data_IF_202598082605
#
_entry.id   IF_202598082605
#
_cell.length_a   1.000
_cell.length_b   1.000
_cell.length_c   1.000
_cell.angle_alpha   90.00
_cell.angle_beta   90.00
_cell.angle_gamma   90.00
#
_symmetry.space_group_name_H-M   'P 1'
#
loop_
_entity.id
_entity.type
_entity.pdbx_description
1 polymer ?
#
# COMPACT_ATOMS: atom_id res chain seq x y z
N UNK A 1 -53.42 -8.78 -7.58
CA UNK A 1 -53.14 -10.12 -7.45
C UNK A 1 -51.52 -9.47 -7.92
N UNK A 2 -50.80 -9.30 -6.59
CA UNK A 2 -48.85 -8.60 -7.18
C UNK A 2 -48.41 -9.58 -6.81
N UNK A 3 -47.43 -10.30 -7.96
CA UNK A 3 -46.71 -11.62 -8.23
C UNK A 3 -45.26 -10.31 -7.73
N UNK A 4 -44.84 -11.14 -7.14
CA UNK A 4 -43.32 -10.38 -6.54
C UNK A 4 -42.45 -11.67 -7.27
N UNK A 5 -41.58 -10.40 -8.17
CA UNK A 5 -40.53 -11.60 -8.70
C UNK A 5 -39.42 -11.69 -8.10
N UNK A 6 -38.34 -12.59 -7.49
CA UNK A 6 -37.36 -12.88 -6.42
C UNK A 6 -36.25 -12.47 -7.72
N UNK A 7 -35.05 -11.91 -7.56
CA UNK A 7 -33.96 -11.81 -7.96
C UNK A 7 -33.32 -13.04 -8.13
N UNK A 8 -32.74 -13.06 -9.67
CA UNK A 8 -31.93 -14.65 -9.57
C UNK A 8 -30.47 -14.39 -8.66
N UNK A 9 -30.26 -15.77 -8.72
CA UNK A 9 -29.50 -16.32 -7.70
C UNK A 9 -28.02 -16.01 -8.62
N UNK A 10 -27.11 -15.13 -8.82
CA UNK A 10 -25.53 -15.40 -9.18
C UNK A 10 -24.63 -16.36 -8.30
N UNK A 11 -24.49 -17.40 -8.69
CA UNK A 11 -23.34 -18.43 -7.76
C UNK A 11 -22.30 -17.90 -9.03
N UNK A 12 -21.56 -17.32 -8.92
CA UNK A 12 -20.32 -17.76 -9.95
C UNK A 12 -19.18 -17.60 -8.18
N UNK A 13 -18.83 -18.75 -8.20
CA UNK A 13 -17.31 -19.09 -7.67
C UNK A 13 -16.14 -17.93 -8.10
N UNK A 14 -15.69 -17.59 -6.64
CA UNK A 14 -14.40 -16.77 -7.37
C UNK A 14 -13.64 -17.47 -8.07
N UNK A 15 -12.80 -16.87 -9.04
CA UNK A 15 -11.39 -17.90 -9.34
C UNK A 15 -10.46 -17.95 -8.31
N UNK A 16 -10.10 -19.11 -8.13
CA UNK A 16 -9.10 -19.91 -7.39
C UNK A 16 -8.15 -19.41 -7.77
N UNK A 17 -7.43 -18.42 -6.53
CA UNK A 17 -5.69 -18.17 -6.56
C UNK A 17 -4.93 -19.38 -6.87
N UNK A 18 -4.44 -20.02 -7.72
CA UNK A 18 -3.86 -20.93 -8.18
C UNK A 18 -2.36 -20.50 -7.37
N UNK A 19 -1.83 -21.45 -6.45
CA UNK A 19 -0.70 -21.42 -5.36
C UNK A 19 0.59 -21.85 -6.29
N UNK A 20 0.98 -20.85 -7.27
CA UNK A 20 2.35 -20.96 -8.00
C UNK A 20 3.50 -21.94 -7.97
N UNK A 21 3.47 -23.36 -8.17
CA UNK A 21 4.72 -24.06 -8.33
C UNK A 21 5.68 -22.99 -8.92
N UNK A 22 6.73 -23.22 -8.96
CA UNK A 22 7.82 -22.30 -9.59
C UNK A 22 8.59 -23.25 -10.51
N UNK A 23 8.41 -23.42 -11.91
CA UNK A 23 9.22 -23.71 -12.62
C UNK A 23 10.40 -22.76 -13.15
N UNK A 24 11.83 -23.47 -12.71
CA UNK A 24 12.91 -22.78 -13.12
C UNK A 24 13.43 -23.55 -14.52
N UNK A 25 13.51 -21.92 -14.79
CA UNK A 25 14.19 -21.49 -16.83
C UNK A 25 14.47 -20.35 -16.48
N UNK A 26 15.88 -20.32 -17.33
CA UNK A 26 16.39 -19.31 -18.30
C UNK A 26 16.45 -18.49 -18.94
N UNK A 27 16.94 -17.34 -18.64
CA UNK A 27 18.09 -16.43 -19.28
C UNK A 27 17.64 -15.76 -20.68
N UNK A 28 16.87 -14.61 -19.99
CA UNK A 28 17.43 -13.29 -21.20
C UNK A 28 17.93 -12.06 -20.46
N UNK A 29 19.30 -11.91 -20.94
CA UNK A 29 20.24 -10.75 -20.96
C UNK A 29 19.92 -9.42 -21.45
N UNK A 30 19.95 -8.31 -20.61
CA UNK A 30 20.15 -7.03 -21.44
C UNK A 30 21.35 -6.26 -20.83
N UNK A 31 22.16 -6.53 -22.26
CA UNK A 31 23.76 -5.50 -21.99
C UNK A 31 22.67 -4.17 -22.63
N UNK A 32 23.67 -3.26 -22.07
CA UNK A 32 23.78 -2.22 -22.95
C UNK A 32 24.86 -0.90 -22.30
N UNK A 33 25.61 -0.79 -23.04
CA UNK A 33 27.00 -0.74 -22.56
C UNK A 33 26.95 0.87 -21.82
N UNK A 34 27.78 1.67 -21.32
CA UNK A 34 28.57 2.44 -21.30
C UNK A 34 30.10 2.70 -20.48
N UNK A 35 31.02 2.99 -21.25
CA UNK A 35 32.27 2.59 -20.84
C UNK A 35 32.98 4.27 -20.60
N UNK A 36 33.34 3.84 -19.50
CA UNK A 36 34.99 4.65 -18.81
C UNK A 36 35.04 6.06 -18.73
N UNK A 37 36.34 6.64 -17.82
CA UNK A 37 37.43 6.13 -17.10
C UNK A 37 37.75 5.88 -16.07
N UNK A 38 38.13 5.23 -14.97
CA UNK A 38 39.90 4.53 -15.44
C UNK A 38 40.52 5.15 -14.84
N UNK A 39 41.00 5.18 -13.40
CA UNK A 39 42.47 5.18 -12.45
C UNK A 39 42.82 3.94 -11.93
N UNK A 40 44.08 3.97 -12.26
CA UNK A 40 44.29 2.55 -11.86
C UNK A 40 45.23 2.56 -10.15
N UNK A 41 45.59 0.73 -9.91
CA UNK A 41 46.23 -0.06 -8.81
C UNK A 41 46.52 0.55 -7.71
N UNK A 42 46.63 0.39 -6.25
CA UNK A 42 47.49 -0.33 -6.08
C UNK A 42 46.84 -1.82 -4.85
N UNK A 43 47.57 -2.82 -5.58
CA UNK A 43 47.42 -3.92 -4.21
C UNK A 43 48.93 -3.75 -3.48
N UNK A 44 48.19 -3.97 -1.99
CA UNK A 44 49.01 -4.45 -1.16
C UNK A 44 47.80 -5.70 -0.33
N UNK A 45 48.71 -7.09 0.07
CA UNK A 45 48.25 -8.36 0.84
C UNK A 45 49.02 -7.75 2.15
N UNK A 46 48.85 -8.17 3.34
CA UNK A 46 47.94 -9.46 3.73
C UNK A 46 48.68 -8.71 5.28
N UNK A 47 48.32 -9.59 6.85
CA UNK A 47 47.57 -10.60 6.71
C UNK A 47 47.09 -10.41 8.17
N UNK A 48 46.38 -11.29 9.09
CA UNK A 48 45.11 -11.12 9.90
C UNK A 48 45.04 -11.07 11.37
N UNK A 49 43.88 -10.08 11.63
CA UNK A 49 43.68 -9.83 12.81
C UNK A 49 42.24 -9.43 13.29
N UNK A 50 41.52 -10.42 13.83
CA UNK A 50 40.06 -10.03 13.89
C UNK A 50 40.05 -9.29 15.65
N UNK A 51 39.22 -8.72 16.07
CA UNK A 51 37.64 -9.29 15.75
C UNK A 51 36.43 -8.54 16.02
N UNK A 52 35.69 -9.04 15.64
CA UNK A 52 34.00 -8.78 15.61
C UNK A 52 33.62 -7.25 14.66
N UNK A 53 33.52 -7.59 13.89
CA UNK A 53 32.87 -6.89 13.16
C UNK A 53 31.07 -6.64 13.81
N UNK A 54 31.03 -5.37 13.90
CA UNK A 54 29.67 -4.91 14.59
C UNK A 54 28.38 -5.13 13.43
N UNK A 55 27.82 -6.36 13.60
CA UNK A 55 26.93 -6.36 12.24
C UNK A 55 25.71 -5.00 12.15
N UNK A 56 26.14 -4.18 11.01
CA UNK A 56 25.54 -3.83 10.33
C UNK A 56 23.94 -4.30 10.26
N UNK A 57 23.35 -3.61 11.41
CA UNK A 57 21.94 -4.08 11.38
C UNK A 57 21.35 -4.66 10.46
N UNK A 58 20.89 -5.37 9.40
CA UNK A 58 19.79 -5.64 8.45
C UNK A 58 18.34 -5.37 9.02
N UNK A 59 17.91 -4.25 8.69
CA UNK A 59 16.47 -3.24 9.36
C UNK A 59 15.96 -5.06 9.55
N UNK A 60 14.94 -5.52 10.10
CA UNK A 60 14.10 -6.44 10.22
C UNK A 60 13.26 -6.23 9.36
N UNK A 61 13.31 -7.01 7.86
CA UNK A 61 12.75 -6.71 6.91
C UNK A 61 11.29 -7.56 8.03
N UNK A 62 10.08 -6.68 7.56
CA UNK A 62 8.43 -6.79 8.56
C UNK A 62 7.71 -8.16 8.48
N UNK A 63 7.68 -8.82 8.94
CA UNK A 63 7.83 -10.26 8.92
C UNK A 63 6.13 -10.12 9.32
N UNK A 64 5.35 -9.86 8.69
CA UNK A 64 3.90 -10.50 8.66
C UNK A 64 4.42 -11.94 8.66
N UNK A 65 4.49 -13.11 9.40
CA UNK A 65 4.50 -14.47 8.42
C UNK A 65 3.49 -14.54 7.97
N UNK A 66 3.69 -15.23 6.56
CA UNK A 66 2.63 -15.53 5.86
C UNK A 66 2.22 -14.35 4.98
N UNK A 67 2.16 -13.66 5.28
CA UNK A 67 2.19 -12.42 4.52
C UNK A 67 2.01 -12.05 3.19
N UNK A 68 1.21 -11.52 2.16
CA UNK A 68 1.71 -11.25 0.86
C UNK A 68 2.10 -9.99 0.35
N UNK A 69 3.21 -9.90 -0.28
CA UNK A 69 2.97 -8.47 -0.32
C UNK A 69 2.82 -8.09 -1.82
N UNK A 70 2.64 -6.74 -1.97
CA UNK A 70 2.49 -5.56 -2.60
C UNK A 70 3.39 -4.42 -3.19
N UNK A 71 3.52 -4.23 -4.22
CA UNK A 71 4.40 -2.79 -4.30
C UNK A 71 3.37 -1.87 -5.32
N UNK A 72 3.66 -0.68 -4.04
CA UNK A 72 3.03 -0.05 -5.38
C UNK A 72 3.62 1.63 -5.73
N UNK A 73 3.67 1.74 -7.05
CA UNK A 73 4.17 2.79 -8.10
C UNK A 73 3.62 3.98 -8.32
N UNK A 74 4.18 4.90 -8.87
CA UNK A 74 3.53 6.18 -9.49
C UNK A 74 3.93 5.99 -11.06
N UNK A 75 2.56 6.10 -11.58
CA UNK A 75 2.04 6.29 -13.01
C UNK A 75 2.16 7.34 -13.64
N UNK A 76 2.65 7.28 -14.71
CA UNK A 76 2.77 8.84 -15.71
C UNK A 76 3.60 10.13 -15.33
N UNK A 77 3.58 10.79 -16.05
CA UNK A 77 4.36 12.33 -16.15
C UNK A 77 4.20 12.87 -15.04
N UNK A 78 2.68 13.11 -14.57
CA UNK A 78 2.62 14.23 -13.22
C UNK A 78 2.84 13.23 -11.87
N UNK A 79 2.83 11.49 -11.94
CA UNK A 79 3.02 11.22 -10.77
C UNK A 79 1.75 10.96 -10.04
N UNK A 80 0.72 10.83 -10.44
CA UNK A 80 -0.18 11.41 -9.72
C UNK A 80 -1.45 10.01 -9.51
N UNK A 81 -0.85 9.07 -10.29
CA UNK A 81 -1.59 7.53 -10.22
C UNK A 81 -1.04 6.94 -9.95
N UNK A 82 -1.53 5.90 -9.06
CA UNK A 82 -0.89 4.08 -8.26
C UNK A 82 -1.03 3.20 -9.28
N UNK A 83 0.14 2.81 -9.25
CA UNK A 83 -0.24 1.01 -9.71
C UNK A 83 0.16 0.48 -8.45
N UNK A 84 -0.46 -0.90 -7.85
CA UNK A 84 -0.32 -1.76 -7.44
C UNK A 84 -0.09 -3.25 -7.91
N UNK A 85 1.00 -3.36 -7.83
CA UNK A 85 1.60 -4.60 -8.45
C UNK A 85 1.69 -5.75 -7.64
N UNK A 86 1.58 -7.20 -7.94
CA UNK A 86 2.07 -8.22 -7.26
C UNK A 86 3.42 -8.14 -6.67
N UNK A 87 4.10 -9.74 -5.74
CA UNK A 87 5.33 -9.23 -4.79
C UNK A 87 6.56 -9.85 -6.39
N UNK A 88 6.06 -10.14 -7.89
CA UNK A 88 6.53 -10.13 -9.07
C UNK A 88 7.22 -9.23 -9.50
N UNK A 89 6.53 -7.42 -8.65
CA UNK A 89 6.09 -6.23 -9.43
C UNK A 89 6.37 -5.99 -11.00
N UNK A 90 5.69 -6.90 -11.47
CA UNK A 90 5.08 -6.95 -13.22
C UNK A 90 3.61 -7.03 -12.81
N UNK A 91 2.74 -7.85 -12.21
CA UNK A 91 1.56 -8.08 -12.40
C UNK A 91 1.05 -7.37 -11.45
N UNK A 92 0.01 -6.56 -12.35
CA UNK A 92 -0.73 -5.46 -12.00
C UNK A 92 -1.67 -5.91 -11.43
N UNK A 93 -2.18 -5.68 -10.33
CA UNK A 93 -3.51 -6.15 -9.84
C UNK A 93 -4.56 -4.60 -9.24
N UNK A 94 -3.99 -3.65 -9.20
CA UNK A 94 -4.71 -2.47 -8.88
C UNK A 94 -4.30 -1.17 -9.52
N UNK A 95 -5.06 -0.02 -9.78
CA UNK A 95 -5.01 0.58 -10.33
C UNK A 95 -5.96 2.28 -9.54
N UNK A 96 -5.46 2.87 -9.20
CA UNK A 96 -5.54 4.13 -8.59
C UNK A 96 -5.80 5.54 -9.55
N UNK A 97 -6.69 6.22 -10.24
CA UNK A 97 -6.75 6.84 -10.83
C UNK A 97 -6.82 8.29 -10.50
N UNK A 98 -6.01 8.80 -10.38
CA UNK A 98 -6.34 10.46 -9.66
C UNK A 98 -6.68 11.92 -11.16
N UNK A 99 -7.97 11.62 -11.35
CA UNK A 99 -8.65 12.60 -12.19
C UNK A 99 -8.09 13.92 -12.09
N UNK A 100 -8.15 15.19 -11.23
CA UNK A 100 -7.62 15.95 -11.15
C UNK A 100 -7.53 16.66 -9.94
N UNK A 101 -6.65 16.87 -8.92
CA UNK A 101 -6.96 17.44 -7.67
C UNK A 101 -7.81 19.28 -8.32
N UNK A 102 -8.97 19.56 -7.60
CA UNK A 102 -9.12 21.06 -7.68
C UNK A 102 -9.49 21.60 -5.86
N UNK A 103 -8.77 22.25 -5.57
CA UNK A 103 -9.36 22.88 -4.32
C UNK A 103 -9.51 22.06 -2.81
N UNK A 104 -9.07 21.37 -2.40
CA UNK A 104 -9.09 20.91 -0.85
C UNK A 104 -10.11 19.71 -0.78
N UNK A 105 -10.85 19.84 -2.34
CA UNK A 105 -11.31 18.45 -2.43
C UNK A 105 -10.96 17.26 -3.41
N UNK A 106 -11.40 16.43 -3.63
CA UNK A 106 -10.80 15.51 -4.77
C UNK A 106 -12.04 13.81 -4.51
N UNK A 107 -11.81 13.07 -5.78
CA UNK A 107 -11.85 11.90 -6.01
C UNK A 107 -10.95 11.09 -6.28
N UNK A 108 -10.62 10.04 -6.01
CA UNK A 108 -9.87 9.09 -6.57
C UNK A 108 -10.58 7.86 -7.40
N UNK A 109 -10.49 6.83 -8.23
CA UNK A 109 -11.37 5.75 -8.52
C UNK A 109 -9.93 4.60 -8.33
N UNK A 110 -10.44 3.44 -7.92
CA UNK A 110 -9.64 2.57 -7.58
C UNK A 110 -10.70 1.40 -8.28
N UNK A 111 -9.57 1.14 -9.48
CA UNK A 111 -9.79 -0.38 -10.38
C UNK A 111 -8.86 -1.62 -9.73
N UNK A 112 -9.59 -2.63 -10.27
CA UNK A 112 -9.13 -3.89 -9.96
C UNK A 112 -8.12 -4.10 -11.48
N UNK A 113 -7.19 -4.32 -11.48
CA UNK A 113 -6.62 -4.81 -12.23
C UNK A 113 -5.65 -3.29 -13.23
N UNK A 114 -5.68 -3.17 -14.65
CA UNK A 114 -5.58 -1.90 -15.72
C UNK A 114 -6.55 -0.49 -14.95
N UNK A 115 -6.22 0.55 -15.48
CA UNK A 115 -7.03 1.89 -15.76
C UNK A 115 -8.31 1.44 -16.55
N UNK A 116 -8.53 0.55 -17.11
CA UNK A 116 -9.81 0.09 -18.05
C UNK A 116 -10.47 -1.07 -17.36
N UNK A 117 -10.21 -1.46 -16.24
CA UNK A 117 -10.46 -2.42 -15.29
C UNK A 117 -11.74 -2.19 -14.32
N UNK A 118 -12.26 -2.82 -13.46
CA UNK A 118 -13.71 -2.31 -13.42
C UNK A 118 -13.35 -1.41 -11.73
N UNK A 119 -13.99 -0.69 -11.41
CA UNK A 119 -14.11 0.19 -10.51
C UNK A 119 -14.66 -0.35 -9.29
N UNK A 120 -13.60 -0.73 -8.44
CA UNK A 120 -14.14 -0.93 -7.12
C UNK A 120 -14.33 -0.33 -5.54
N UNK A 121 -13.96 1.38 -5.69
CA UNK A 121 -13.89 2.02 -4.79
C UNK A 121 -13.65 3.17 -5.50
N UNK A 122 -14.43 4.29 -4.40
CA UNK A 122 -14.32 5.54 -4.72
C UNK A 122 -13.79 6.38 -3.05
N UNK A 123 -12.44 6.63 -3.86
CA UNK A 123 -11.59 7.66 -2.54
C UNK A 123 -12.20 8.92 -2.36
N UNK A 124 -12.73 9.86 -1.38
CA UNK A 124 -13.21 10.92 -1.87
C UNK A 124 -12.82 11.59 -0.38
N UNK A 125 -12.17 12.88 -0.31
CA UNK A 125 -11.97 13.81 0.45
C UNK A 125 -13.02 15.07 0.20
N UNK A 126 -13.62 15.70 1.47
CA UNK A 126 -14.87 16.58 1.26
C UNK A 126 -13.74 18.02 1.91
N UNK A 127 -13.36 18.80 1.18
CA UNK A 127 -12.52 19.78 2.14
C UNK A 127 -11.35 20.24 2.86
N UNK A 128 -11.11 20.56 4.01
CA UNK A 128 -10.02 20.40 4.48
C UNK A 128 -10.53 19.50 6.10
N UNK A 129 -11.51 18.61 5.93
CA UNK A 129 -11.11 17.43 6.70
C UNK A 129 -10.42 16.55 7.22
N UNK A 130 -10.70 16.23 8.11
CA UNK A 130 -9.75 15.13 8.80
C UNK A 130 -10.21 13.95 7.95
N UNK A 131 -11.31 13.63 7.24
CA UNK A 131 -11.79 12.60 6.50
C UNK A 131 -11.82 12.16 5.31
N UNK A 132 -11.99 10.75 4.68
CA UNK A 132 -11.57 10.15 3.75
C UNK A 132 -13.43 9.59 4.03
N UNK A 133 -13.69 9.46 2.55
CA UNK A 133 -14.53 7.88 2.49
C UNK A 133 -14.43 7.10 1.69
N UNK A 134 -14.21 5.46 1.46
CA UNK A 134 -14.03 4.72 0.75
C UNK A 134 -15.56 4.28 0.21
N UNK A 135 -15.83 4.58 -1.13
CA UNK A 135 -17.01 4.12 -1.27
C UNK A 135 -17.02 3.07 -2.06
N UNK A 136 -17.50 1.89 -2.26
CA UNK A 136 -17.42 0.22 -2.79
C UNK A 136 -18.33 0.05 -3.36
N UNK A 137 -18.17 -0.14 -5.01
CA UNK A 137 -19.02 -0.21 -6.14
C UNK A 137 -19.81 -1.04 -6.29
N UNK A 138 -19.49 -2.57 -5.85
CA UNK A 138 -19.67 -3.38 -5.69
C UNK A 138 -20.95 -3.65 -4.62
N UNK A 139 -20.33 -3.02 -3.05
CA UNK A 139 -21.34 -3.60 -2.20
C UNK A 139 -22.23 -2.41 -2.03
N UNK A 140 -22.31 -1.23 -2.41
CA UNK A 140 -22.70 0.60 -2.30
C UNK A 140 -21.95 0.37 -0.61
N UNK A 141 -20.77 -0.34 0.00
CA UNK A 141 -20.38 0.22 1.28
C UNK A 141 -19.65 1.23 1.24
N UNK A 142 -19.70 2.18 2.51
CA UNK A 142 -19.42 3.08 2.73
C UNK A 142 -18.80 2.81 3.96
N UNK A 143 -17.24 3.27 4.05
CA UNK A 143 -16.27 3.23 5.44
C UNK A 143 -15.54 4.85 5.12
N UNK A 144 -15.89 5.16 6.42
CA UNK A 144 -14.86 6.77 6.98
C UNK A 144 -13.85 6.03 7.73
N UNK A 145 -12.91 7.01 6.74
CA UNK A 145 -11.75 6.98 7.32
C UNK A 145 -11.21 8.22 8.29
N UNK A 146 -10.98 8.33 9.47
CA UNK A 146 -10.86 9.22 10.42
C UNK A 146 -9.56 9.75 10.89
N UNK A 147 -8.82 10.78 10.18
CA UNK A 147 -7.71 11.29 10.82
C UNK A 147 -7.63 11.78 12.44
N UNK A 148 -7.59 11.28 13.40
CA UNK A 148 -6.98 11.50 14.75
C UNK A 148 -6.09 12.60 14.67
N UNK A 149 -6.55 13.39 15.70
CA UNK A 149 -6.13 14.69 16.04
C UNK A 149 -5.21 14.24 17.49
N UNK A 150 -4.19 13.61 17.64
CA UNK A 150 -3.08 13.95 18.80
C UNK A 150 -1.96 14.67 18.60
N UNK A 151 -1.75 15.54 20.05
CA UNK A 151 -0.76 15.78 19.69
C UNK A 151 0.78 15.25 19.22
N UNK A 152 1.09 15.59 18.43
CA UNK A 152 2.60 15.15 17.96
C UNK A 152 3.40 13.66 17.76
N UNK A 153 2.94 12.94 18.34
CA UNK A 153 3.65 11.59 18.15
C UNK A 153 3.03 9.93 17.93
N UNK A 154 1.97 9.92 17.85
CA UNK A 154 1.07 8.67 17.55
C UNK A 154 -0.18 8.96 16.46
N UNK A 155 0.36 9.58 15.24
CA UNK A 155 -0.62 9.67 14.58
C UNK A 155 -1.57 8.41 13.94
N UNK A 156 -2.98 8.22 14.02
CA UNK A 156 -3.57 7.38 14.10
C UNK A 156 -5.16 7.68 12.66
N UNK A 157 -5.34 6.31 12.60
CA UNK A 157 -6.63 6.48 10.93
C UNK A 157 -7.27 5.84 11.69
N UNK A 158 -8.68 6.15 12.09
CA UNK A 158 -9.77 5.30 12.51
C UNK A 158 -10.33 5.07 11.23
N UNK A 159 -11.08 3.48 11.35
CA UNK A 159 -12.52 2.95 10.40
C UNK A 159 -13.37 2.04 11.15
N UNK A 160 -14.50 1.83 10.93
CA UNK A 160 -14.77 1.24 11.06
C UNK A 160 -15.24 -0.49 10.15
N UNK A 161 -14.96 -1.60 10.01
CA UNK A 161 -15.13 -2.68 9.33
C UNK A 161 -16.13 -3.79 9.99
N UNK A 162 -17.34 -4.12 9.41
CA UNK A 162 -18.72 -4.88 10.20
C UNK A 162 -18.39 -4.71 11.27
N UNK A 163 -19.10 -3.39 11.99
CA UNK A 163 -18.85 -2.80 13.18
C UNK A 163 -17.68 -3.25 13.86
N UNK A 164 -16.54 -3.68 13.70
CA UNK A 164 -15.25 -3.80 14.26
C UNK A 164 -14.01 -2.61 13.93
N UNK A 165 -13.69 -1.81 15.32
CA UNK A 165 -12.98 -0.77 14.77
C UNK A 165 -11.53 -0.84 14.43
N UNK A 166 -11.31 -0.41 13.56
CA UNK A 166 -9.37 -1.04 12.83
C UNK A 166 -9.08 0.21 12.80
N UNK A 167 -7.82 0.52 13.28
CA UNK A 167 -6.51 1.35 13.26
C UNK A 167 -5.40 1.11 12.31
N UNK A 168 -5.25 2.41 11.57
CA UNK A 168 -3.66 2.35 11.10
C UNK A 168 -2.76 3.19 11.84
N UNK A 169 -2.40 2.69 12.27
CA UNK A 169 -0.99 3.33 13.66
C UNK A 169 0.27 3.76 12.77
N UNK A 170 0.50 4.75 13.12
CA UNK A 170 2.31 5.43 12.36
C UNK A 170 3.14 4.58 13.27
N UNK A 171 4.64 3.62 12.54
CA UNK A 171 5.07 3.00 13.47
C UNK A 171 6.83 4.01 13.48
N UNK A 172 6.32 4.76 15.00
CA UNK A 172 7.47 5.38 15.20
C UNK A 172 7.52 7.26 14.99
N UNK A 173 8.00 8.25 15.12
CA UNK A 173 8.15 9.58 15.37
C UNK A 173 9.39 9.86 14.05
N UNK A 174 9.96 9.22 13.51
CA UNK A 174 11.04 9.43 12.22
C UNK A 174 10.67 8.45 11.26
N UNK A 175 9.92 7.54 11.03
CA UNK A 175 9.25 6.70 9.91
C UNK A 175 7.64 6.96 9.24
N UNK A 176 7.21 6.43 8.26
CA UNK A 176 6.79 6.65 7.37
C UNK A 176 5.69 5.27 7.00
N UNK A 177 6.50 4.55 8.00
CA UNK A 177 5.89 3.31 7.98
C UNK A 177 4.21 3.09 9.23
N UNK A 178 3.31 2.00 8.43
CA UNK A 178 1.97 2.34 9.21
C UNK A 178 1.64 0.97 9.60
N UNK A 179 1.08 0.40 10.65
CA UNK A 179 0.72 -0.72 10.36
C UNK A 179 -0.72 -0.58 11.01
N UNK A 180 -1.76 -1.28 10.33
CA UNK A 180 -3.12 -1.89 10.44
C UNK A 180 -3.36 -3.14 11.31
N UNK A 181 -4.28 -2.72 12.42
CA UNK A 181 -4.66 -3.23 13.39
C UNK A 181 -6.00 -3.46 13.46
N UNK A 182 -6.47 -4.47 14.19
CA UNK A 182 -8.06 -4.85 14.79
C UNK A 182 -8.15 -5.22 16.19
N UNK A 183 -9.24 -5.27 16.89
CA UNK A 183 -9.00 -5.42 18.50
C UNK A 183 -10.08 -7.47 17.59
N UNK A 184 -8.99 -8.19 18.93
CA UNK A 184 -9.25 -9.87 18.78
C UNK A 184 -10.37 -9.86 20.26
N UNK A 185 -11.08 -10.61 20.06
CA UNK A 185 -11.73 -11.03 21.38
C UNK A 185 -10.96 -11.73 22.06
N UNK A 186 -10.96 -11.23 23.34
CA UNK A 186 -10.10 -11.97 24.35
C UNK A 186 -9.14 -11.75 24.22
N UNK A 187 -8.07 -11.13 24.16
CA UNK A 187 -6.83 -10.75 23.36
C UNK A 187 -6.48 -9.14 23.92
N UNK A 188 -5.86 -9.04 24.39
CA UNK A 188 -5.39 -7.91 25.00
C UNK A 188 -4.08 -7.15 23.99
N UNK A 189 -3.90 -7.85 23.07
CA UNK A 189 -3.16 -7.52 21.95
C UNK A 189 -3.87 -7.57 20.53
N UNK A 190 -4.25 -6.56 19.39
CA UNK A 190 -4.36 -6.47 18.73
C UNK A 190 -3.96 -6.87 17.62
N UNK A 191 -4.68 -7.62 16.52
CA UNK A 191 -3.82 -8.27 14.94
C UNK A 191 -3.78 -7.57 13.98
N UNK A 192 -2.53 -8.03 14.20
CA UNK A 192 -1.89 -6.71 12.98
C UNK A 192 -2.66 -7.48 11.39
N UNK A 193 -3.29 -6.58 10.38
CA UNK A 193 -3.60 -6.95 9.39
C UNK A 193 -3.06 -6.84 8.03
N UNK A 194 -2.08 -5.67 7.94
CA UNK A 194 -1.53 -5.32 6.82
C UNK A 194 -0.33 -4.06 7.81
N UNK A 195 0.63 -4.14 7.22
CA UNK A 195 2.10 -3.47 6.96
C UNK A 195 2.10 -2.29 5.63
N UNK A 196 1.98 -1.00 5.83
CA UNK A 196 2.58 -0.22 4.85
C UNK A 196 4.31 -0.12 5.19
N UNK A 197 4.87 0.34 4.89
CA UNK A 197 6.31 0.28 3.91
C UNK A 197 6.68 1.66 3.47
N UNK A 198 7.22 2.68 3.89
CA UNK A 198 7.42 4.05 2.34
C UNK A 198 8.33 3.87 2.48
N UNK A 199 8.66 3.82 0.91
CA UNK A 199 9.98 3.86 0.39
C UNK A 199 11.35 5.13 0.14
N UNK A 200 11.12 5.67 0.77
CA UNK A 200 11.44 7.20 0.67
C UNK A 200 12.59 7.47 -0.40
N UNK A 201 13.40 6.51 -0.14
CA UNK A 201 14.66 6.30 -1.30
C UNK A 201 14.70 6.22 -2.93
N UNK A 202 13.02 5.80 -3.47
CA UNK A 202 12.75 5.32 -4.58
C UNK A 202 11.94 5.94 -5.50
N UNK A 203 12.63 6.70 -6.34
CA UNK A 203 11.85 8.40 -7.10
C UNK A 203 10.61 7.66 -7.76
N UNK A 204 10.34 6.46 -7.75
CA UNK A 204 9.10 5.88 -8.58
C UNK A 204 8.35 4.73 -7.73
N UNK A 205 8.87 4.54 -6.73
CA UNK A 205 8.24 3.55 -5.75
C UNK A 205 7.84 4.55 -4.82
N UNK A 206 6.54 3.97 -4.41
CA UNK A 206 5.37 4.85 -3.12
C UNK A 206 6.02 4.48 -1.61
N UNK A 207 5.96 2.66 -1.80
CA UNK A 207 5.91 1.65 -0.71
C UNK A 207 5.58 0.57 -1.10
N UNK A 208 5.48 -0.31 -0.20
CA UNK A 208 5.16 -1.76 -0.02
C UNK A 208 4.60 -2.35 0.63
N UNK A 209 3.33 -2.58 0.22
CA UNK A 209 2.18 -3.56 1.65
C UNK A 209 2.22 -4.53 1.61
N UNK A 210 2.43 -5.05 3.32
CA UNK A 210 2.36 -6.70 3.31
C UNK A 210 0.78 -6.83 4.19
N UNK A 211 -0.02 -7.76 3.07
CA UNK A 211 -1.32 -7.96 4.44
C UNK A 211 -1.12 -9.27 5.12
N UNK A 212 -1.60 -9.69 5.64
CA UNK A 212 -2.08 -10.71 6.64
C UNK A 212 -2.47 -11.66 5.96
N UNK A 213 -2.09 -13.23 6.15
CA UNK A 213 -2.23 -13.65 4.72
C UNK A 213 -3.84 -14.28 5.11
N UNK A 214 -4.04 -14.58 6.64
CA UNK A 214 -5.66 -14.87 6.51
C UNK A 214 -6.47 -13.64 5.97
N UNK A 215 -6.34 -12.75 5.66
CA UNK A 215 -7.31 -11.68 4.96
C UNK A 215 -7.27 -11.58 3.26
N UNK A 216 -5.85 -12.26 2.77
CA UNK A 216 -6.04 -12.36 1.90
C UNK A 216 -6.39 -12.80 0.39
N UNK A 217 -7.17 -14.36 1.47
CA UNK A 217 -8.36 -14.86 0.44
C UNK A 217 -9.44 -14.73 -0.03
N UNK A 218 -9.95 -13.14 0.97
CA UNK A 218 -11.69 -12.34 1.18
C UNK A 218 -11.13 -11.44 0.42
N UNK A 219 -11.65 -11.38 -0.91
CA UNK A 219 -11.02 -10.10 -1.94
C UNK A 219 -11.63 -9.03 -1.65
N UNK A 220 -13.36 -8.75 -1.25
CA UNK A 220 -14.18 -7.84 -0.40
C UNK A 220 -13.00 -6.98 0.64
N UNK A 221 -12.95 -7.92 1.61
CA UNK A 221 -11.50 -7.41 2.72
C UNK A 221 -10.31 -6.85 1.87
N UNK A 222 -10.11 -7.87 1.12
CA UNK A 222 -8.70 -7.00 -0.03
C UNK A 222 -8.47 -5.98 -0.15
N UNK A 223 -9.94 -5.57 -0.99
CA UNK A 223 -10.04 -4.01 -1.53
C UNK A 223 -10.26 -3.34 -0.64
N UNK A 224 -10.69 -3.17 0.39
CA UNK A 224 -10.93 -2.31 1.66
C UNK A 224 -9.21 -2.03 2.14
N UNK A 225 -8.69 -2.88 2.53
CA UNK A 225 -7.10 -3.09 2.78
C UNK A 225 -6.05 -2.19 2.01
N UNK A 226 -6.44 -1.98 0.81
CA UNK A 226 -5.92 -1.91 -0.68
C UNK A 226 -6.31 0.00 -0.83
N UNK A 227 -7.40 0.11 -0.51
CA UNK A 227 -8.52 0.89 -0.92
C UNK A 227 -7.50 2.35 0.93
N UNK A 228 -7.64 1.64 1.85
CA UNK A 228 -7.40 2.25 2.95
C UNK A 228 -6.17 2.61 3.22
N UNK A 229 -4.91 1.51 2.91
CA UNK A 229 -3.40 1.98 2.67
C UNK A 229 -3.35 3.08 1.48
N UNK A 230 -4.05 3.16 0.40
CA UNK A 230 -3.51 4.24 -0.29
C UNK A 230 -4.27 5.57 0.29
N UNK A 231 -5.46 5.54 0.71
CA UNK A 231 -6.14 6.65 1.55
C UNK A 231 -5.06 7.18 2.34
N UNK A 232 -4.67 6.49 3.00
CA UNK A 232 -3.20 6.89 3.72
C UNK A 232 -2.08 7.49 3.48
N UNK A 233 -1.77 7.30 2.40
CA UNK A 233 -0.56 7.41 1.56
C UNK A 233 -0.97 8.57 0.76
N UNK A 234 -2.07 8.99 0.45
CA UNK A 234 -2.32 10.46 0.00
C UNK A 234 -2.39 11.39 1.34
N UNK A 235 -2.61 11.12 2.42
CA UNK A 235 -2.50 12.32 4.14
C UNK A 235 -1.39 12.45 3.54
N UNK A 236 -0.34 11.71 3.41
CA UNK A 236 1.25 11.81 3.47
C UNK A 236 1.67 12.56 2.74
N UNK A 237 0.91 12.39 1.19
CA UNK A 237 1.48 13.42 0.11
C UNK A 237 0.87 14.91 0.34
N UNK A 238 -0.43 14.69 0.67
CA UNK A 238 -0.74 16.57 1.12
C UNK A 238 0.30 16.98 2.76
N UNK A 239 0.81 16.36 3.45
CA UNK A 239 1.81 17.36 4.51
C UNK A 239 3.20 17.64 3.59
N UNK A 240 3.61 16.03 2.39
CA UNK A 240 5.14 16.77 2.06
C UNK A 240 4.66 17.78 1.45
N UNK A 241 3.73 18.25 0.44
CA UNK A 241 3.35 19.29 -0.82
C UNK A 241 3.12 20.34 0.10
N UNK A 242 2.27 20.57 1.11
CA UNK A 242 2.47 21.36 1.92
C UNK A 242 3.17 21.94 2.63
N UNK A 243 3.98 21.48 3.21
CA UNK A 243 5.62 21.94 3.74
C UNK A 243 6.47 22.14 2.85
N UNK A 244 6.22 22.36 1.69
CA UNK A 244 7.11 22.59 0.33
C UNK A 244 6.95 23.83 -0.32
N UNK A 245 5.30 23.98 0.14
CA UNK A 245 4.89 25.50 -0.56
C UNK A 245 5.50 26.52 0.19
N UNK A 246 5.21 25.87 1.55
CA UNK A 246 5.41 27.27 2.64
C UNK A 246 7.05 27.77 2.83
N UNK A 247 8.20 26.83 2.38
CA UNK A 247 9.18 27.04 2.16
C UNK A 247 9.98 27.76 1.43
N UNK A 248 9.35 28.38 0.09
CA UNK A 248 9.89 28.76 -1.04
C UNK A 248 8.35 30.43 -1.04
N UNK A 249 8.39 30.69 -0.34
CA UNK A 249 7.59 32.14 -0.07
C UNK A 249 8.00 33.20 1.02
#
# INVERSE_FOLDING_TARGET
>A
MDSKQAPPAYNAAPPSYAQNDVPSANGVNYSDDKKEPGYGQSQLVEPPTGPAASGSGAVEESTIPGGIRFHVYKDGRWKTNDIVTAEDKKTQLYYLDFPVKWSGKWDLTLHRGSKEGPPIAKITKSGLRNTKTLTFTETGREIILEKTKKLSMTQRHQMVVDSVPWEWKLDGTFSMNWTLRRPVPDSSEPQVVARWQDSSFAVKKDGKLVVNGEFASDQPMMDIIIASSLAIQEWYNEIVNTTTVVAVT
#
